data_IF_973150345566
#
_entry.id   IF_973150345566
#
_cell.length_a   1.000
_cell.length_b   1.000
_cell.length_c   1.000
_cell.angle_alpha   90.00
_cell.angle_beta   90.00
_cell.angle_gamma   90.00
#
_symmetry.space_group_name_H-M   'P 1'
#
loop_
_entity.id
_entity.type
_entity.pdbx_description
1 polymer ?
#
# COMPACT_ATOMS: atom_id res chain seq x y z
N UNK A 1 2.98 3.75 -10.38
CA UNK A 1 2.26 5.08 -9.87
C UNK A 1 0.67 4.71 -10.31
N UNK A 2 -0.67 4.49 -9.61
CA UNK A 2 -1.81 4.24 -10.23
C UNK A 2 -2.23 5.50 -11.18
N UNK A 3 -2.94 4.94 -12.70
CA UNK A 3 -2.85 5.99 -13.32
C UNK A 3 -4.06 6.38 -13.15
N UNK A 4 -4.71 6.67 -12.14
CA UNK A 4 -5.72 7.46 -11.24
C UNK A 4 -5.61 8.51 -10.36
N UNK A 5 -3.98 8.33 -9.72
CA UNK A 5 -3.43 9.60 -8.87
C UNK A 5 -2.63 10.66 -9.79
N UNK A 6 -2.13 9.94 -10.73
CA UNK A 6 -1.35 11.13 -11.35
C UNK A 6 -2.60 11.83 -12.52
N UNK A 7 -3.53 11.27 -13.13
CA UNK A 7 -4.50 12.15 -13.54
C UNK A 7 -5.25 12.82 -13.06
N UNK A 8 -5.50 12.76 -11.26
CA UNK A 8 -5.81 13.60 -10.32
C UNK A 8 -4.93 14.90 -10.26
N UNK A 9 -3.83 14.38 -9.75
CA UNK A 9 -2.88 15.36 -9.70
C UNK A 9 -2.89 16.56 -10.69
N UNK A 10 -2.77 16.10 -11.91
CA UNK A 10 -2.61 16.53 -13.12
C UNK A 10 -4.05 17.22 -13.75
N UNK A 11 -5.27 17.12 -13.15
CA UNK A 11 -6.29 17.44 -13.32
C UNK A 11 -6.77 18.57 -12.33
N UNK A 12 -6.36 18.68 -11.26
CA UNK A 12 -6.22 19.45 -9.84
C UNK A 12 -5.18 21.07 -10.35
N UNK A 13 -3.72 20.26 -10.98
CA UNK A 13 -3.01 21.42 -11.57
C UNK A 13 -3.53 21.95 -12.14
N UNK A 14 -4.04 21.82 -13.42
CA UNK A 14 -4.65 22.19 -14.42
C UNK A 14 -5.69 23.05 -14.18
N UNK A 15 -6.91 22.47 -13.46
CA UNK A 15 -7.53 23.46 -13.21
C UNK A 15 -7.42 24.86 -12.57
N UNK A 16 -6.74 24.58 -11.53
CA UNK A 16 -5.34 25.75 -11.03
C UNK A 16 -5.05 26.71 -11.73
N UNK A 17 -4.55 26.71 -12.84
CA UNK A 17 -4.18 27.19 -13.84
C UNK A 17 -4.60 27.97 -15.06
N UNK A 18 -5.49 26.83 -15.01
CA UNK A 18 -6.55 27.23 -16.60
C UNK A 18 -7.44 27.99 -15.63
N UNK A 19 -8.13 27.92 -14.67
CA UNK A 19 -9.17 28.33 -14.03
C UNK A 19 -9.65 29.17 -13.06
N UNK A 20 -8.14 28.90 -12.23
CA UNK A 20 -8.26 30.19 -10.61
C UNK A 20 -7.56 30.56 -10.85
N UNK A 21 -6.31 30.64 -11.14
CA UNK A 21 -5.18 32.11 -11.37
C UNK A 21 -5.38 32.76 -12.42
N UNK A 22 -6.18 33.01 -13.43
CA UNK A 22 -6.05 33.44 -14.31
C UNK A 22 -7.37 34.54 -13.65
N UNK A 23 -8.13 34.30 -12.76
CA UNK A 23 -9.73 35.15 -12.58
C UNK A 23 -8.47 36.20 -11.45
N UNK A 24 -7.97 35.45 -10.28
CA UNK A 24 -7.40 35.89 -9.23
C UNK A 24 -6.53 36.98 -9.49
N UNK A 25 -7.30 38.46 -9.32
CA UNK A 25 -6.45 39.62 -9.09
C UNK A 25 -5.81 40.27 -8.03
N UNK A 26 -5.89 39.58 -6.80
CA UNK A 26 -4.96 39.83 -5.58
C UNK A 26 -3.60 38.68 -5.79
N UNK A 27 -2.75 39.52 -5.70
CA UNK A 27 -1.51 39.02 -5.80
C UNK A 27 -0.97 38.19 -4.80
N UNK A 28 -1.21 38.16 -3.44
CA UNK A 28 -1.40 37.27 -2.35
C UNK A 28 -1.63 35.88 -2.58
N UNK A 29 -3.25 35.89 -3.38
CA UNK A 29 -3.85 34.97 -3.78
C UNK A 29 -3.31 34.20 -4.32
N UNK A 30 -2.53 35.07 -5.38
CA UNK A 30 -1.85 33.92 -6.86
C UNK A 30 -0.62 33.30 -5.90
N UNK A 31 0.35 34.08 -5.18
CA UNK A 31 1.06 33.31 -4.08
C UNK A 31 1.22 32.26 -4.13
N UNK A 32 -0.28 32.22 -3.13
CA UNK A 32 -0.91 30.92 -2.57
C UNK A 32 -1.47 29.83 -3.27
N UNK A 33 -1.78 30.21 -4.76
CA UNK A 33 -1.76 28.72 -5.69
C UNK A 33 -0.75 28.45 -6.55
N UNK A 34 0.26 29.89 -6.31
CA UNK A 34 1.30 28.71 -6.72
C UNK A 34 2.24 28.15 -6.01
N UNK A 35 2.47 28.35 -4.53
CA UNK A 35 2.65 27.61 -3.70
C UNK A 35 1.83 25.82 -3.30
N UNK A 36 0.73 25.75 -3.40
CA UNK A 36 -0.30 25.01 -3.70
C UNK A 36 0.01 24.14 -4.71
N UNK A 37 0.00 24.36 -6.09
CA UNK A 37 0.94 23.67 -7.15
C UNK A 37 2.31 23.14 -7.04
N UNK A 38 3.09 23.58 -6.08
CA UNK A 38 4.16 23.55 -5.76
C UNK A 38 4.42 22.08 -5.29
N UNK A 39 3.36 22.30 -4.25
CA UNK A 39 3.22 21.48 -2.88
C UNK A 39 2.58 20.31 -3.79
N UNK A 40 1.71 20.06 -4.51
CA UNK A 40 1.06 18.90 -5.48
C UNK A 40 1.91 18.22 -6.50
N UNK A 41 2.77 19.13 -7.10
CA UNK A 41 4.33 18.73 -7.68
C UNK A 41 5.07 17.72 -6.98
N UNK A 42 5.33 18.26 -5.71
CA UNK A 42 5.96 17.88 -4.24
C UNK A 42 5.56 16.67 -4.07
N UNK A 43 4.15 16.04 -3.99
CA UNK A 43 3.30 14.99 -3.26
C UNK A 43 3.65 14.36 -4.31
N UNK A 44 3.57 14.10 -6.09
CA UNK A 44 4.18 13.42 -6.72
C UNK A 44 5.41 12.92 -7.10
N UNK A 45 6.39 13.98 -6.77
CA UNK A 45 7.76 13.33 -6.47
C UNK A 45 7.94 12.62 -5.10
N UNK A 46 7.47 12.87 -4.20
CA UNK A 46 7.27 11.84 -3.06
C UNK A 46 6.71 10.43 -3.19
N UNK A 47 5.52 11.02 -3.98
CA UNK A 47 4.96 9.22 -4.51
C UNK A 47 5.50 8.71 -5.32
N UNK A 48 6.62 9.32 -5.85
CA UNK A 48 7.65 8.55 -6.64
C UNK A 48 8.33 7.54 -5.80
N UNK A 49 8.46 8.23 -4.27
CA UNK A 49 9.82 7.23 -3.44
C UNK A 49 9.13 5.99 -3.15
N UNK A 50 8.01 5.40 -3.60
CA UNK A 50 7.62 4.52 -2.56
C UNK A 50 7.92 3.20 -3.42
N UNK A 51 8.71 2.52 -4.33
CA UNK A 51 9.57 1.08 -4.72
C UNK A 51 10.27 0.47 -3.47
N UNK A 52 11.02 1.36 -2.71
CA UNK A 52 11.49 0.65 -2.02
C UNK A 52 11.09 -0.06 -0.89
N UNK A 53 10.20 0.85 -0.01
CA UNK A 53 9.05 0.48 1.00
C UNK A 53 7.94 -0.50 0.27
N UNK A 54 8.03 -0.39 -1.18
CA UNK A 54 6.50 -1.95 -1.65
C UNK A 54 7.35 -2.63 -2.10
N UNK A 55 8.61 -2.85 -2.30
CA UNK A 55 9.64 -3.80 -2.19
C UNK A 55 10.08 -4.64 -0.76
N UNK A 56 9.97 -4.07 -0.28
CA UNK A 56 10.23 -4.22 1.65
C UNK A 56 8.83 -4.81 1.99
N UNK A 57 7.89 -4.72 1.58
CA UNK A 57 6.44 -4.88 1.79
C UNK A 57 6.26 -6.53 1.39
N UNK A 58 6.44 -6.81 -0.31
CA UNK A 58 6.41 -7.87 -1.17
C UNK A 58 7.70 -8.89 -0.44
N UNK A 59 8.60 -8.65 0.19
CA UNK A 59 9.39 -9.45 1.04
C UNK A 59 8.99 -9.61 2.09
N UNK A 60 8.54 -9.19 3.01
CA UNK A 60 7.74 -9.27 4.30
C UNK A 60 6.35 -10.87 3.80
N UNK A 61 5.61 -10.12 2.78
CA UNK A 61 4.47 -11.45 2.40
C UNK A 61 5.40 -12.52 1.62
N UNK A 62 6.19 -12.27 1.24
CA UNK A 62 7.44 -13.80 0.65
C UNK A 62 7.57 -14.32 2.01
N UNK A 63 7.83 -13.85 2.99
CA UNK A 63 8.59 -14.62 3.94
C UNK A 63 7.40 -15.23 4.98
N UNK A 64 6.06 -14.33 5.03
CA UNK A 64 5.06 -15.03 5.35
C UNK A 64 3.98 -16.67 4.31
N UNK A 65 4.39 -16.40 3.32
CA UNK A 65 4.33 -17.29 2.25
C UNK A 65 5.14 -18.27 2.27
N UNK A 66 5.72 -18.34 2.79
CA UNK A 66 7.27 -19.60 2.70
C UNK A 66 6.86 -20.18 4.00
N UNK A 67 6.25 -19.13 4.40
CA UNK A 67 6.13 -19.81 6.25
C UNK A 67 4.99 -20.39 6.45
N UNK A 68 3.94 -19.62 5.80
CA UNK A 68 2.72 -20.80 5.44
C UNK A 68 2.58 -22.43 4.78
N UNK A 69 3.77 -22.00 3.69
CA UNK A 69 3.91 -23.22 3.06
C UNK A 69 4.59 -24.33 3.99
N UNK A 70 5.53 -23.79 4.77
CA UNK A 70 6.15 -24.83 5.81
C UNK A 70 5.28 -25.29 7.09
N UNK A 71 4.14 -24.75 6.99
CA UNK A 71 3.57 -24.91 8.70
C UNK A 71 1.91 -25.85 7.85
N UNK A 72 1.56 -25.74 6.59
CA UNK A 72 0.99 -26.48 5.87
C UNK A 72 1.30 -27.47 5.65
N UNK A 73 2.43 -28.29 5.00
CA UNK A 73 3.12 -28.68 5.08
C UNK A 73 2.62 -29.76 3.75
N UNK A 74 1.83 -31.18 4.00
CA UNK A 74 1.14 -31.93 3.20
C UNK A 74 -0.98 -31.36 3.52
N UNK A 75 -1.19 -30.44 4.30
CA UNK A 75 -2.29 -30.13 3.98
C UNK A 75 -2.69 -29.90 2.63
N UNK A 76 -3.97 -29.70 2.05
CA UNK A 76 -4.68 -29.37 1.16
C UNK A 76 -4.40 -27.89 1.17
N UNK A 77 -4.26 -26.94 0.60
CA UNK A 77 -4.42 -25.22 0.53
C UNK A 77 -4.16 -24.52 -0.57
N UNK A 78 -4.72 -23.36 -0.44
CA UNK A 78 -4.87 -22.61 -1.53
C UNK A 78 -3.46 -22.47 -2.03
N UNK A 79 -3.25 -22.41 -3.41
CA UNK A 79 -1.82 -22.47 -4.28
C UNK A 79 -0.83 -20.69 -3.99
N UNK A 80 0.03 -21.88 -2.81
CA UNK A 80 1.45 -20.83 -2.91
C UNK A 80 2.83 -20.15 -4.13
N UNK A 81 2.69 -18.87 -4.47
CA UNK A 81 3.48 -18.89 -5.51
C UNK A 81 5.11 -19.20 -5.48
N UNK A 82 5.89 -19.74 -6.42
CA UNK A 82 7.16 -19.43 -6.45
C UNK A 82 7.60 -18.46 -5.96
N UNK A 83 8.54 -18.16 -4.85
CA UNK A 83 9.19 -17.11 -3.75
C UNK A 83 10.96 -17.56 -4.17
N UNK A 84 11.67 -16.12 -4.37
CA UNK A 84 11.06 -14.52 -4.09
C UNK A 84 10.10 -14.16 -5.52
N UNK A 85 9.37 -13.49 -4.58
CA UNK A 85 8.19 -13.06 -6.11
C UNK A 85 8.92 -11.63 -6.97
N UNK A 86 9.46 -11.28 -6.02
CA UNK A 86 10.02 -9.57 -6.98
C UNK A 86 11.13 -9.65 -7.47
N UNK A 87 11.61 -11.15 -7.58
CA UNK A 87 13.08 -11.22 -8.31
C UNK A 87 12.91 -10.13 -10.05
N UNK A 88 13.87 -9.32 -10.24
CA UNK A 88 13.31 -8.25 -11.46
C UNK A 88 12.57 -7.09 -11.82
N UNK A 89 11.65 -6.99 -10.70
CA UNK A 89 10.47 -5.89 -10.74
C UNK A 89 10.94 -4.86 -10.06
N UNK A 90 12.72 -4.81 -10.50
CA UNK A 90 12.70 -3.65 -9.37
C UNK A 90 12.68 -2.27 -10.17
N UNK A 91 12.19 -2.18 -11.55
CA UNK A 91 12.45 -0.73 -12.31
C UNK A 91 10.67 -0.43 -12.44
N UNK A 92 10.19 -0.91 -12.52
CA UNK A 92 8.60 0.00 -12.15
C UNK A 92 7.72 -0.30 -11.10
N UNK A 93 7.19 0.92 -10.72
CA UNK A 93 6.54 0.92 -9.28
C UNK A 93 4.93 0.11 -9.45
N UNK A 94 4.60 0.68 -10.08
CA UNK A 94 3.20 -0.19 -10.77
C UNK A 94 3.31 -1.49 -10.96
N UNK A 95 4.32 -2.21 -11.23
CA UNK A 95 4.48 -3.91 -11.30
C UNK A 95 4.69 -4.06 -9.48
N UNK A 96 5.84 -3.65 -9.06
CA UNK A 96 6.07 -3.23 -7.77
C UNK A 96 4.65 -3.16 -7.02
N UNK A 97 3.29 -2.50 -7.08
CA UNK A 97 2.68 -2.46 -6.55
C UNK A 97 1.31 -3.48 -6.78
N UNK A 98 1.40 -3.89 -7.65
CA UNK A 98 0.33 -5.15 -8.49
C UNK A 98 0.37 -6.30 -7.55
N UNK A 99 2.35 -6.67 -7.93
CA UNK A 99 2.36 -7.57 -6.99
C UNK A 99 2.63 -7.57 -5.53
N UNK A 100 2.14 -6.31 -4.93
CA UNK A 100 1.62 -6.42 -3.49
C UNK A 100 0.17 -6.52 -3.31
N UNK A 101 -0.50 -5.87 -4.12
CA UNK A 101 -1.93 -6.20 -4.19
C UNK A 101 -2.04 -7.92 -4.66
N UNK A 102 -1.41 -8.16 -5.11
CA UNK A 102 -1.79 -10.14 -5.47
C UNK A 102 -0.96 -10.77 -4.25
N UNK A 103 -0.26 -10.12 -3.57
CA UNK A 103 0.33 -10.75 -2.26
C UNK A 103 -0.93 -10.36 -1.15
N UNK A 104 -1.54 -9.70 -1.05
CA UNK A 104 -2.35 -9.56 0.04
C UNK A 104 -3.65 -9.80 -0.34
N UNK A 105 -4.10 -10.17 -1.54
CA UNK A 105 -5.16 -10.80 -1.91
C UNK A 105 -4.91 -12.77 -1.32
N UNK A 106 -3.67 -13.22 -2.01
CA UNK A 106 -3.36 -14.50 -1.67
C UNK A 106 -3.37 -14.71 -0.12
N UNK A 107 -2.66 -13.91 0.48
CA UNK A 107 -2.75 -13.72 2.36
C UNK A 107 -3.97 -13.89 2.72
N UNK A 108 -4.70 -13.27 2.40
CA UNK A 108 -6.69 -13.24 2.40
C UNK A 108 -7.49 -13.91 2.22
N UNK A 109 -6.74 -15.10 1.11
CA UNK A 109 -7.47 -16.57 0.99
C UNK A 109 -6.57 -17.76 1.97
N UNK A 110 -5.26 -17.62 1.81
CA UNK A 110 -4.76 -18.47 3.57
C UNK A 110 -5.38 -18.33 4.56
N UNK A 111 -5.87 -17.11 5.12
CA UNK A 111 -6.12 -17.22 6.27
C UNK A 111 -7.75 -17.53 6.03
N UNK A 112 -8.23 -17.46 5.14
CA UNK A 112 -10.09 -18.12 4.70
C UNK A 112 -9.92 -19.14 4.63
N UNK A 113 -9.28 -19.74 4.42
CA UNK A 113 -8.74 -21.13 4.40
C UNK A 113 -8.48 -22.15 5.81
N UNK A 114 -7.23 -21.26 6.35
CA UNK A 114 -7.43 -21.70 7.84
C UNK A 114 -8.38 -21.59 9.06
N UNK A 115 -9.13 -20.85 8.17
CA UNK A 115 -10.30 -20.53 9.37
C UNK A 115 -11.15 -21.43 9.32
N UNK A 116 -10.98 -22.15 7.98
CA UNK A 116 -12.30 -23.39 7.75
C UNK A 116 -12.52 -24.00 8.40
N UNK A 117 -13.42 -25.07 8.07
CA UNK A 117 -14.03 -26.26 8.63
C UNK A 117 -12.84 -27.39 7.82
N UNK A 118 -12.56 -27.56 6.71
CA UNK A 118 -11.65 -28.58 6.26
C UNK A 118 -10.23 -28.54 6.64
N UNK A 119 -9.71 -27.09 6.64
CA UNK A 119 -8.51 -26.84 7.48
C UNK A 119 -8.39 -27.10 9.19
N UNK A 120 -9.17 -27.07 9.44
CA UNK A 120 -9.27 -27.66 10.83
C UNK A 120 -9.82 -28.96 11.17
N UNK A 121 -10.51 -29.44 10.44
CA UNK A 121 -10.50 -31.07 10.09
C UNK A 121 -9.81 -32.07 10.00
N UNK A 122 -8.45 -31.10 9.13
CA UNK A 122 -7.30 -31.73 8.32
C UNK A 122 -6.38 -31.90 9.82
N UNK A 123 -5.98 -30.57 9.95
CA UNK A 123 -4.74 -30.42 11.60
C UNK A 123 -5.57 -29.54 12.28
N UNK A 124 -6.37 -29.65 13.19
CA UNK A 124 -7.02 -28.22 14.37
C UNK A 124 -5.75 -27.37 14.90
N UNK A 125 -4.18 -28.32 14.86
CA UNK A 125 -3.36 -27.04 15.57
C UNK A 125 -2.68 -26.88 14.60
N UNK A 126 -2.47 -26.95 13.45
CA UNK A 126 -1.52 -26.51 12.28
C UNK A 126 -2.64 -24.93 11.46
N UNK A 127 -3.81 -25.60 11.02
CA UNK A 127 -4.78 -24.64 11.05
C UNK A 127 -4.91 -23.41 12.09
N UNK A 128 -4.76 -23.24 13.08
CA UNK A 128 -4.69 -22.16 14.47
C UNK A 128 -3.56 -21.80 14.47
N UNK A 129 -2.41 -22.29 14.46
CA UNK A 129 -0.91 -21.64 14.46
C UNK A 129 -1.22 -20.56 12.82
N UNK A 130 -1.49 -21.26 11.75
CA UNK A 130 -1.38 -20.72 10.23
C UNK A 130 -2.44 -19.29 10.47
N UNK A 131 -3.74 -19.29 11.28
CA UNK A 131 -4.30 -18.25 11.29
C UNK A 131 -3.68 -17.30 12.21
N UNK A 132 -3.24 -17.44 13.35
CA UNK A 132 -3.15 -17.00 14.63
C UNK A 132 -1.62 -15.80 13.97
N UNK A 133 -1.02 -16.92 13.21
CA UNK A 133 0.21 -15.95 12.37
C UNK A 133 -0.04 -14.79 11.02
N UNK A 134 -0.87 -15.62 10.54
CA UNK A 134 -1.53 -14.49 9.11
C UNK A 134 -1.86 -13.56 9.83
N UNK A 135 -3.42 -13.39 11.21
CA UNK A 135 -4.18 -12.14 11.56
C UNK A 135 -3.01 -11.82 12.01
N UNK A 136 -0.93 -12.16 12.82
CA UNK A 136 -0.30 -11.41 13.49
C UNK A 136 0.36 -10.98 12.14
N UNK A 137 0.86 -11.00 10.93
CA UNK A 137 1.13 -10.93 9.88
C UNK A 137 0.96 -9.67 9.21
N UNK A 138 -0.47 -9.52 8.66
CA UNK A 138 -1.49 -8.18 8.00
C UNK A 138 -1.56 -7.86 9.43
N UNK A 139 -2.10 -7.40 10.64
CA UNK A 139 -2.20 -6.12 11.59
C UNK A 139 -0.41 -5.60 11.63
N UNK A 140 0.76 -6.45 11.18
CA UNK A 140 1.62 -5.69 11.32
C UNK A 140 2.32 -4.77 10.23
N UNK A 141 1.38 -5.51 8.99
CA UNK A 141 1.53 -4.72 7.37
C UNK A 141 0.51 -3.73 7.30
N UNK A 142 -0.25 -3.25 8.12
CA UNK A 142 -1.51 -2.51 8.14
C UNK A 142 -0.83 -1.51 8.97
N UNK A 143 -0.20 -1.87 9.87
CA UNK A 143 0.58 -0.66 11.11
C UNK A 143 1.49 -0.05 10.16
N UNK A 144 2.14 -0.27 9.61
CA UNK A 144 3.25 -0.01 8.49
C UNK A 144 2.71 0.82 7.51
N UNK A 145 2.02 0.67 6.65
CA UNK A 145 1.28 1.40 5.86
C UNK A 145 0.44 2.19 6.46
N UNK A 146 -0.48 2.53 7.77
CA UNK A 146 -1.34 3.28 8.18
C UNK A 146 -0.07 4.36 8.54
N UNK A 147 1.10 4.04 9.27
CA UNK A 147 2.05 5.28 9.35
C UNK A 147 2.96 5.89 8.15
N UNK A 148 3.02 5.17 7.15
CA UNK A 148 3.34 5.52 6.33
C UNK A 148 2.41 6.56 5.08
N UNK A 149 1.03 6.24 5.58
CA UNK A 149 -0.21 7.18 5.33
C UNK A 149 -0.16 8.48 5.81
N UNK A 150 0.13 9.70 4.94
CA UNK A 150 0.37 10.97 4.75
C UNK A 150 -0.80 11.46 5.46
N UNK A 151 -0.79 12.21 7.47
CA UNK A 151 -2.00 12.54 7.77
C UNK A 151 -2.52 13.54 6.62
N UNK A 152 -4.30 12.99 6.92
CA UNK A 152 -5.11 13.94 6.17
C UNK A 152 -5.53 15.36 6.53
N UNK A 153 -5.43 16.38 5.74
CA UNK A 153 -5.56 17.60 6.09
C UNK A 153 -6.25 18.16 7.35
N UNK A 154 -6.98 17.24 7.47
CA UNK A 154 -8.43 17.71 8.22
C UNK A 154 -7.84 17.15 9.82
N UNK A 155 -6.60 16.53 9.97
CA UNK A 155 -6.00 15.88 11.03
C UNK A 155 -5.01 16.94 11.41
N UNK A 156 -4.22 17.74 10.56
CA UNK A 156 -3.36 18.95 10.71
C UNK A 156 -4.49 19.98 10.76
N UNK A 157 -5.59 20.43 10.22
CA UNK A 157 -6.17 21.67 10.72
C UNK A 157 -6.55 21.51 12.04
N UNK A 158 -7.11 19.93 12.56
CA UNK A 158 -7.27 19.76 13.82
C UNK A 158 -6.57 20.15 15.16
N UNK A 159 -5.08 19.53 14.37
CA UNK A 159 -4.02 19.45 15.57
C UNK A 159 -3.21 20.89 15.69
N UNK A 160 -3.20 21.51 14.72
CA UNK A 160 -2.34 22.71 14.42
C UNK A 160 -1.21 22.41 14.43
N UNK A 161 -0.77 21.31 14.44
CA UNK A 161 0.88 20.78 14.04
C UNK A 161 1.27 21.19 12.92
N UNK A 162 1.90 22.07 12.25
CA UNK A 162 2.53 22.42 10.55
C UNK A 162 3.72 21.21 10.69
N UNK A 163 3.62 20.66 9.97
CA UNK A 163 4.46 19.01 9.78
C UNK A 163 6.06 19.78 9.44
N UNK A 164 6.87 19.32 10.51
CA UNK A 164 8.23 19.32 10.40
C UNK A 164 9.07 18.51 9.40
#
# INVERSE_FOLDING_TARGET
MSASFDRLIDGMIEALRSHVLPRSGDEFVRGQIFSTIFALNGLKLTADWKAGPLLEQVRVQDAALAEVGRLAGKMRHPPIPALPRAEGATADSAAVEALRDDGDRILGELLFWASSEDARTADPAVAREIELFLRRSICEQLKVELAMTPKSMLHQIATGEEGA
#
